data_IF_026118247171
#
_entry.id   IF_026118247171
#
_cell.length_a   1.000
_cell.length_b   1.000
_cell.length_c   1.000
_cell.angle_alpha   90.00
_cell.angle_beta   90.00
_cell.angle_gamma   90.00
#
_symmetry.space_group_name_H-M   'P 1'
#
loop_
_entity.id
_entity.type
_entity.pdbx_description
1 polymer ?
#
# COMPACT_ATOMS: atom_id res chain seq x y z
N UNK A 1 -1.50 -22.84 -2.35
CA UNK A 1 -0.93 -22.21 -3.44
C UNK A 1 -0.49 -20.66 -3.26
N UNK A 2 1.18 -20.61 -3.51
CA UNK A 2 2.25 -19.89 -4.14
C UNK A 2 1.77 -18.23 -3.13
N UNK A 3 2.35 -18.45 -2.60
CA UNK A 3 2.93 -17.32 -1.48
C UNK A 3 4.69 -17.26 -1.20
N UNK A 4 4.94 -17.00 -2.92
CA UNK A 4 6.49 -17.02 -2.97
C UNK A 4 6.69 -16.55 -4.06
N UNK A 5 6.49 -14.56 -4.33
CA UNK A 5 7.47 -14.10 -5.01
C UNK A 5 8.08 -13.13 -4.41
N UNK A 6 7.40 -12.44 -3.44
CA UNK A 6 8.31 -11.34 -2.79
C UNK A 6 9.61 -11.31 -2.56
N UNK A 7 9.59 -12.73 -1.29
CA UNK A 7 11.37 -13.19 -0.82
C UNK A 7 11.94 -14.11 -1.48
N UNK A 8 11.75 -14.19 -2.81
CA UNK A 8 12.37 -14.59 -4.01
C UNK A 8 13.00 -13.61 -4.31
N UNK A 9 12.24 -12.26 -4.78
CA UNK A 9 12.82 -11.15 -5.80
C UNK A 9 14.09 -10.37 -4.80
N UNK A 10 13.87 -10.75 -3.24
CA UNK A 10 14.94 -9.80 -2.34
C UNK A 10 16.40 -10.26 -2.06
N UNK A 11 16.48 -11.10 -2.66
CA UNK A 11 18.04 -12.06 -2.75
C UNK A 11 18.09 -11.55 -4.30
N UNK A 12 17.79 -11.14 -5.57
CA UNK A 12 18.01 -10.44 -6.45
C UNK A 12 18.09 -9.44 -6.43
N UNK A 13 18.21 -8.28 -5.50
CA UNK A 13 18.02 -7.01 -5.01
C UNK A 13 19.54 -6.84 -5.34
N UNK A 14 20.32 -7.63 -4.08
CA UNK A 14 21.79 -7.32 -4.29
C UNK A 14 23.03 -7.51 -5.38
N UNK A 15 22.89 -8.78 -6.27
CA UNK A 15 23.44 -8.24 -7.14
C UNK A 15 22.84 -6.77 -8.26
N UNK A 16 21.77 -7.18 -8.40
CA UNK A 16 21.47 -5.82 -8.97
C UNK A 16 21.70 -4.58 -9.06
N UNK A 17 21.77 -3.87 -7.63
CA UNK A 17 22.47 -2.85 -7.02
C UNK A 17 24.22 -3.08 -7.24
N UNK A 18 24.43 -4.01 -7.15
CA UNK A 18 25.86 -4.27 -7.55
C UNK A 18 26.11 -4.27 -8.54
N UNK A 19 25.79 -4.78 -9.92
CA UNK A 19 25.87 -4.64 -11.00
C UNK A 19 25.64 -3.16 -12.15
N UNK A 20 24.92 -2.46 -10.92
CA UNK A 20 24.36 -1.03 -11.57
C UNK A 20 25.16 0.20 -11.18
N UNK A 21 25.53 -0.36 -9.73
CA UNK A 21 26.88 0.32 -8.92
C UNK A 21 28.35 0.53 -9.96
N UNK A 22 28.60 -1.18 -10.18
CA UNK A 22 30.08 -1.30 -10.93
C UNK A 22 29.69 -0.89 -12.37
N UNK A 23 28.43 -0.63 -12.86
CA UNK A 23 28.19 -0.20 -14.05
C UNK A 23 28.22 1.35 -14.35
N UNK A 24 27.81 2.12 -13.41
CA UNK A 24 28.44 3.56 -13.02
C UNK A 24 29.32 4.05 -12.95
N UNK A 25 30.01 3.12 -11.69
CA UNK A 25 31.27 3.12 -11.56
C UNK A 25 32.78 3.62 -13.18
N UNK A 26 32.07 2.40 -14.19
CA UNK A 26 32.82 2.27 -14.93
C UNK A 26 32.96 3.38 -16.04
N UNK A 27 31.91 3.75 -15.99
CA UNK A 27 31.43 5.22 -17.26
C UNK A 27 31.41 6.15 -16.01
N UNK A 28 32.07 6.45 -14.80
CA UNK A 28 32.96 7.98 -14.57
C UNK A 28 34.02 7.72 -14.53
N UNK A 29 34.56 6.22 -14.66
CA UNK A 29 36.18 6.08 -14.59
C UNK A 29 36.43 6.59 -16.17
N UNK A 30 36.21 5.80 -16.92
CA UNK A 30 36.29 6.38 -18.39
C UNK A 30 35.69 7.57 -18.60
N UNK A 31 35.21 8.18 -18.03
CA UNK A 31 34.63 9.91 -18.25
C UNK A 31 33.46 9.60 -19.39
N UNK A 32 32.36 8.38 -19.33
CA UNK A 32 31.73 8.14 -20.81
C UNK A 32 30.30 8.45 -20.37
N UNK A 33 29.84 9.04 -21.17
CA UNK A 33 28.41 9.29 -21.01
C UNK A 33 27.47 8.76 -20.53
N UNK A 34 25.99 8.68 -20.21
CA UNK A 34 25.50 7.30 -19.89
C UNK A 34 24.50 7.45 -20.93
N UNK A 35 24.52 5.82 -21.37
CA UNK A 35 23.41 5.36 -22.49
C UNK A 35 22.61 6.25 -22.61
N UNK A 36 21.69 6.91 -23.60
CA UNK A 36 20.18 7.34 -24.30
C UNK A 36 19.30 6.66 -23.82
N UNK A 37 19.11 5.84 -23.83
CA UNK A 37 17.78 4.39 -23.38
C UNK A 37 17.95 4.72 -21.75
N UNK A 38 19.07 4.02 -20.72
CA UNK A 38 19.24 4.35 -19.49
C UNK A 38 18.82 5.84 -18.96
N UNK A 39 18.96 6.90 -19.91
CA UNK A 39 18.51 8.34 -19.05
C UNK A 39 16.96 8.46 -19.32
N UNK A 40 16.73 7.78 -21.00
CA UNK A 40 15.23 8.04 -20.89
C UNK A 40 14.09 7.26 -20.19
N UNK A 41 14.70 5.29 -19.68
CA UNK A 41 14.06 5.23 -18.58
C UNK A 41 14.16 5.84 -17.16
N UNK A 42 15.19 6.17 -16.71
CA UNK A 42 15.26 6.73 -15.83
C UNK A 42 13.86 7.90 -15.60
N UNK A 43 14.23 8.81 -16.28
CA UNK A 43 13.23 10.34 -16.60
C UNK A 43 11.30 9.70 -16.90
N UNK A 44 11.36 8.74 -17.77
CA UNK A 44 9.97 8.11 -17.84
C UNK A 44 9.39 7.87 -16.42
N UNK A 45 10.53 6.70 -15.68
CA UNK A 45 9.97 5.85 -14.34
C UNK A 45 9.85 7.17 -13.48
N UNK A 46 10.63 8.24 -13.51
CA UNK A 46 10.62 9.44 -12.88
C UNK A 46 9.01 10.44 -13.08
N UNK A 47 8.73 10.43 -14.03
CA UNK A 47 7.90 11.04 -14.54
C UNK A 47 6.13 10.41 -13.60
N UNK A 48 6.29 8.96 -13.91
CA UNK A 48 5.64 8.21 -13.93
C UNK A 48 5.04 8.09 -12.20
N UNK A 49 6.19 7.52 -11.59
CA UNK A 49 6.15 7.99 -9.85
C UNK A 49 5.68 9.22 -9.62
N UNK A 50 6.21 10.52 -10.15
CA UNK A 50 6.16 11.39 -9.35
C UNK A 50 4.82 12.12 -9.73
N UNK A 51 4.45 11.69 -10.65
CA UNK A 51 2.77 12.20 -11.13
C UNK A 51 1.79 11.43 -10.49
N UNK A 52 2.68 10.35 -9.60
CA UNK A 52 1.16 9.80 -9.16
C UNK A 52 1.43 10.18 -7.74
N UNK A 53 2.18 10.53 -7.40
CA UNK A 53 2.15 11.34 -5.76
C UNK A 53 1.75 12.67 -6.15
N UNK A 54 1.83 13.62 -7.44
CA UNK A 54 1.30 14.47 -7.04
C UNK A 54 -0.59 14.39 -7.75
N UNK A 55 -1.05 13.50 -8.22
CA UNK A 55 -1.91 13.39 -8.53
C UNK A 55 -3.35 12.24 -7.18
N UNK A 56 -2.07 12.06 -6.37
CA UNK A 56 -2.92 11.14 -5.41
C UNK A 56 -3.32 12.03 -4.11
N UNK A 57 -3.33 13.18 -3.85
CA UNK A 57 -4.01 14.08 -2.92
C UNK A 57 -5.08 14.64 -3.20
N UNK A 58 -5.40 14.67 -4.86
CA UNK A 58 -6.61 15.43 -5.54
C UNK A 58 -7.86 14.54 -5.81
N UNK A 59 -7.18 13.31 -5.35
CA UNK A 59 -8.29 12.17 -5.50
C UNK A 59 -9.77 12.80 -5.11
N UNK A 60 -9.55 13.80 -3.58
CA UNK A 60 -11.12 13.70 -2.50
C UNK A 60 -11.62 14.61 -3.56
N UNK A 61 -11.23 15.43 -4.23
CA UNK A 61 -11.59 16.01 -5.34
C UNK A 61 -12.25 15.43 -6.19
N UNK A 62 -11.85 14.60 -7.30
CA UNK A 62 -12.43 13.99 -8.18
C UNK A 62 -13.21 12.85 -7.78
N UNK A 63 -13.16 12.00 -6.71
CA UNK A 63 -14.07 11.32 -5.80
C UNK A 63 -15.50 11.15 -6.97
N UNK A 64 -16.03 12.46 -6.66
CA UNK A 64 -17.39 12.40 -7.14
C UNK A 64 -18.04 12.14 -8.33
N UNK A 65 -16.83 12.51 -9.23
CA UNK A 65 -16.85 12.21 -10.92
C UNK A 65 -16.64 10.66 -11.21
N UNK A 66 -15.26 9.92 -10.16
CA UNK A 66 -15.04 9.04 -10.13
C UNK A 66 -15.74 7.68 -10.01
N UNK A 67 -16.48 8.04 -8.99
CA UNK A 67 -17.37 6.76 -8.26
C UNK A 67 -18.45 6.61 -9.42
N UNK A 68 -18.91 7.20 -9.92
CA UNK A 68 -20.23 6.66 -11.02
C UNK A 68 -19.29 5.48 -11.79
N UNK A 69 -17.92 5.83 -12.28
CA UNK A 69 -17.56 4.38 -13.53
C UNK A 69 -16.44 3.40 -12.94
N UNK A 70 -16.50 3.77 -11.24
CA UNK A 70 -15.87 2.57 -10.05
C UNK A 70 -17.05 1.33 -10.52
N UNK A 71 -17.30 0.10 -11.28
CA UNK A 71 -17.67 -1.00 -10.90
C UNK A 71 -17.38 -1.37 -9.50
N UNK A 72 -16.31 -1.28 -8.87
CA UNK A 72 -15.80 -1.99 -7.93
C UNK A 72 -16.74 -1.61 -6.33
N UNK A 73 -17.67 -2.23 -5.87
CA UNK A 73 -18.49 -1.56 -4.59
C UNK A 73 -17.01 -1.24 -3.32
N UNK A 74 -16.23 -2.45 -3.20
CA UNK A 74 -14.99 -2.26 -2.48
C UNK A 74 -14.19 -1.00 -2.70
N UNK A 75 -13.66 -0.79 -3.51
CA UNK A 75 -13.27 0.92 -3.88
C UNK A 75 -14.23 1.85 -4.07
N UNK A 76 -15.21 1.77 -4.32
CA UNK A 76 -16.31 3.00 -3.64
C UNK A 76 -16.46 3.22 -2.52
N UNK A 77 -16.23 2.08 -1.63
CA UNK A 77 -16.20 1.99 0.03
C UNK A 77 -15.40 3.25 0.35
N UNK A 78 -14.03 2.45 0.16
CA UNK A 78 -13.00 3.06 0.22
C UNK A 78 -12.96 4.57 0.09
N UNK A 79 -13.45 5.08 -1.26
CA UNK A 79 -12.98 6.56 -1.26
C UNK A 79 -14.41 7.04 -0.82
N UNK A 80 -15.40 6.60 0.07
CA UNK A 80 -15.85 7.51 1.21
C UNK A 80 -14.82 7.86 2.17
N UNK A 81 -14.44 7.06 2.28
CA UNK A 81 -12.74 7.66 3.65
C UNK A 81 -12.26 8.94 3.20
N UNK A 82 -12.65 10.21 4.03
CA UNK A 82 -11.82 11.27 4.63
C UNK A 82 -10.16 10.92 4.81
N UNK A 83 -9.52 11.44 4.33
CA UNK A 83 -8.04 11.64 4.56
C UNK A 83 -7.53 13.52 4.48
N UNK A 84 -6.62 13.34 5.17
CA UNK A 84 -6.02 14.74 5.89
C UNK A 84 -5.17 14.98 5.00
N UNK A 85 -5.04 15.08 4.42
CA UNK A 85 -3.54 15.38 2.95
C UNK A 85 -3.08 16.84 3.88
N UNK A 86 -1.79 17.35 3.64
CA UNK A 86 -1.49 18.24 4.32
C UNK A 86 -1.25 19.59 3.47
N UNK A 87 -1.31 19.28 1.79
CA UNK A 87 -1.35 20.41 1.21
C UNK A 87 0.72 20.16 0.14
N UNK A 88 1.28 19.68 0.79
CA UNK A 88 2.35 20.10 0.01
C UNK A 88 3.09 18.88 -0.85
N UNK A 89 2.41 17.78 -0.63
CA UNK A 89 2.91 16.31 -0.88
C UNK A 89 3.11 16.34 -2.46
N UNK A 90 2.06 16.99 -3.37
CA UNK A 90 3.10 17.73 -4.53
C UNK A 90 4.14 17.12 -4.78
N UNK A 91 5.18 18.97 -4.05
CA UNK A 91 6.03 19.03 -3.86
C UNK A 91 7.14 17.56 -4.12
N UNK A 92 7.02 16.44 -3.12
CA UNK A 92 7.49 15.40 -3.32
C UNK A 92 8.03 14.88 -4.57
N UNK A 93 6.67 14.86 -5.49
CA UNK A 93 6.51 14.31 -6.45
C UNK A 93 7.27 15.16 -7.77
N UNK A 94 7.07 16.57 -7.62
CA UNK A 94 7.82 17.67 -8.77
C UNK A 94 9.65 17.53 -8.50
N UNK A 95 9.99 17.48 -7.12
CA UNK A 95 11.21 17.18 -6.57
C UNK A 95 11.72 15.63 -7.47
N UNK A 96 11.62 14.87 -7.15
CA UNK A 96 11.58 13.39 -7.88
C UNK A 96 11.98 13.66 -9.77
N UNK A 97 10.56 14.51 -10.30
CA UNK A 97 10.58 15.00 -11.74
C UNK A 97 12.02 15.92 -11.70
N UNK A 98 12.09 16.61 -11.23
CA UNK A 98 13.28 17.84 -11.59
C UNK A 98 14.56 16.82 -11.17
N UNK A 99 14.80 16.16 -10.25
CA UNK A 99 16.03 15.08 -10.08
C UNK A 99 16.07 14.79 -11.44
N UNK A 100 15.10 14.01 -12.18
CA UNK A 100 15.44 13.25 -13.21
C UNK A 100 15.88 13.85 -14.44
N UNK A 101 14.89 15.41 -14.43
CA UNK A 101 15.27 15.94 -15.48
C UNK A 101 17.11 16.70 -15.37
N UNK A 102 16.99 17.01 -14.62
CA UNK A 102 18.51 17.70 -13.96
C UNK A 102 19.51 16.40 -14.27
N UNK A 103 19.56 15.27 -14.06
CA UNK A 103 20.10 14.07 -13.95
C UNK A 103 20.24 14.09 -16.02
N UNK A 104 18.94 13.37 -16.50
CA UNK A 104 19.11 13.88 -17.88
C UNK A 104 19.85 14.62 -18.95
N UNK A 105 19.83 15.96 -18.00
CA UNK A 105 20.79 17.22 -19.07
C UNK A 105 21.99 16.97 -18.86
N UNK A 106 22.59 16.69 -17.53
CA UNK A 106 23.83 16.90 -17.00
C UNK A 106 24.28 15.39 -17.55
N UNK A 107 23.48 14.27 -17.64
CA UNK A 107 24.23 13.47 -18.23
C UNK A 107 24.38 12.92 -19.56
N UNK A 108 24.15 13.98 -20.69
CA UNK A 108 24.68 14.44 -22.00
C UNK A 108 25.69 14.51 -22.34
N UNK A 109 26.70 14.86 -21.41
CA UNK A 109 28.21 15.54 -21.76
C UNK A 109 28.84 14.31 -20.61
N UNK A 110 29.47 13.95 -19.91
CA UNK A 110 30.22 13.16 -19.13
C UNK A 110 29.69 12.67 -17.69
N UNK A 111 29.37 11.94 -17.16
CA UNK A 111 28.62 11.03 -16.60
C UNK A 111 29.93 11.29 -15.34
N UNK A 112 29.17 12.25 -14.06
CA UNK A 112 29.90 12.58 -13.17
C UNK A 112 29.41 12.02 -11.66
N UNK A 113 30.16 11.72 -10.36
CA UNK A 113 29.45 11.60 -9.67
C UNK A 113 28.96 12.36 -8.98
N UNK A 114 29.16 13.78 -9.18
CA UNK A 114 27.76 14.60 -8.70
C UNK A 114 26.35 14.48 -9.39
N UNK A 115 26.35 14.39 -10.63
CA UNK A 115 25.34 13.55 -11.71
C UNK A 115 24.53 12.49 -10.81
N UNK A 116 25.21 11.67 -10.59
CA UNK A 116 24.66 10.16 -9.72
C UNK A 116 24.04 10.90 -8.74
N UNK A 117 25.04 11.12 -8.16
CA UNK A 117 24.11 11.27 -6.37
C UNK A 117 22.88 12.46 -6.34
N UNK A 118 22.92 13.37 -7.25
CA UNK A 118 21.72 14.05 -7.57
C UNK A 118 20.31 13.04 -7.49
N UNK A 119 20.20 12.24 -8.65
CA UNK A 119 19.14 11.35 -8.81
C UNK A 119 19.31 10.53 -7.66
N UNK A 120 19.88 9.91 -7.01
CA UNK A 120 20.26 8.79 -6.14
C UNK A 120 20.09 9.60 -4.86
N UNK A 121 20.14 11.15 -4.34
CA UNK A 121 19.44 11.85 -3.27
C UNK A 121 17.99 12.01 -3.55
N UNK A 122 17.67 12.34 -4.82
CA UNK A 122 16.49 13.41 -4.90
C UNK A 122 15.80 11.70 -4.97
N UNK A 123 15.98 10.69 -5.53
CA UNK A 123 14.99 9.36 -5.19
C UNK A 123 14.99 9.15 -3.57
N UNK A 124 15.99 9.20 -2.53
CA UNK A 124 15.97 8.84 -1.19
C UNK A 124 15.18 9.79 -0.41
N UNK A 125 15.00 10.79 -0.98
CA UNK A 125 14.22 12.18 0.11
C UNK A 125 12.78 11.57 -0.27
N UNK A 126 12.24 11.57 -1.98
CA UNK A 126 11.07 10.61 -2.50
C UNK A 126 10.67 10.26 -1.71
N UNK A 127 11.62 8.42 -1.77
CA UNK A 127 11.13 7.77 -1.33
C UNK A 127 10.76 7.64 0.48
N UNK A 128 11.93 8.80 1.05
CA UNK A 128 11.63 8.63 2.88
C UNK A 128 10.03 9.56 2.98
N UNK A 129 9.82 10.56 2.05
CA UNK A 129 9.04 11.23 2.21
C UNK A 129 7.56 10.93 2.06
N UNK A 130 7.27 10.23 0.89
CA UNK A 130 6.51 9.23 0.55
C UNK A 130 5.91 8.57 1.51
N UNK A 131 6.60 7.94 1.94
CA UNK A 131 6.64 6.81 3.39
C UNK A 131 6.03 7.82 4.35
N UNK A 132 6.70 8.92 4.53
CA UNK A 132 6.18 9.47 5.97
C UNK A 132 5.16 9.97 6.03
N UNK A 133 4.64 10.94 4.70
CA UNK A 133 3.67 11.69 4.33
C UNK A 133 2.48 11.55 3.56
N UNK A 134 2.85 10.28 2.59
CA UNK A 134 1.61 9.84 1.61
C UNK A 134 1.02 8.60 2.02
N UNK A 135 1.99 7.53 2.04
CA UNK A 135 1.76 6.44 2.33
C UNK A 135 0.85 6.07 3.59
N UNK A 136 0.51 7.06 4.84
CA UNK A 136 -0.26 6.90 5.80
C UNK A 136 -1.38 7.48 5.43
N UNK A 137 -1.40 8.25 4.68
CA UNK A 137 -3.35 9.28 4.01
C UNK A 137 -3.72 8.13 2.91
N UNK A 138 -3.00 7.67 2.32
CA UNK A 138 -3.25 6.29 1.53
C UNK A 138 -3.70 5.06 1.98
N UNK A 139 -3.61 4.97 3.08
CA UNK A 139 -3.67 3.76 4.12
C UNK A 139 -5.45 4.69 5.00
N UNK A 140 -5.06 5.15 4.89
CA UNK A 140 -6.73 5.87 5.61
C UNK A 140 -8.04 5.17 4.67
N UNK A 141 -7.58 5.56 3.20
CA UNK A 141 -8.55 4.75 2.63
C UNK A 141 -8.58 3.41 2.26
N UNK A 142 -7.71 3.01 2.64
CA UNK A 142 -7.80 1.07 2.22
C UNK A 142 -8.08 0.46 3.32
N UNK A 143 -7.33 0.58 4.48
CA UNK A 143 -7.10 -0.49 5.87
C UNK A 143 -7.81 0.46 6.99
N UNK A 144 -8.11 1.98 7.06
CA UNK A 144 -7.46 2.19 8.74
C UNK A 144 -9.28 1.73 9.24
N UNK A 145 -10.79 1.67 8.69
CA UNK A 145 -11.84 1.21 9.23
C UNK A 145 -11.48 -0.34 9.83
N UNK A 146 -10.37 -1.27 8.87
CA UNK A 146 -10.38 -2.51 9.38
C UNK A 146 -9.71 -2.42 11.13
N UNK A 147 -8.61 -1.74 10.58
CA UNK A 147 -7.46 -1.31 11.91
C UNK A 147 -7.97 -0.74 12.97
N UNK A 148 -9.31 0.27 12.64
CA UNK A 148 -10.12 0.94 13.95
C UNK A 148 -10.56 -0.02 14.77
N UNK A 149 -10.93 -0.94 13.66
CA UNK A 149 -12.25 -2.08 14.19
C UNK A 149 -11.39 -2.92 15.18
N UNK A 150 -9.95 -3.47 14.82
CA UNK A 150 -8.85 -4.01 15.77
C UNK A 150 -8.22 -3.72 16.66
N UNK A 151 -8.63 -2.75 17.09
CA UNK A 151 -8.09 -1.90 18.23
C UNK A 151 -9.06 -1.92 18.81
N UNK A 152 -10.00 -1.58 18.53
CA UNK A 152 -11.56 -1.05 19.35
C UNK A 152 -11.69 -2.81 20.44
N UNK A 153 -10.94 -3.48 19.85
CA UNK A 153 -11.27 -5.11 20.63
C UNK A 153 -10.25 -5.36 21.34
N UNK A 154 -8.51 -4.80 21.46
CA UNK A 154 -7.96 -5.40 22.15
C UNK A 154 -7.97 -5.68 23.62
N UNK A 155 -9.09 -5.04 24.52
CA UNK A 155 -9.52 -5.47 25.75
C UNK A 155 -10.29 -6.79 26.35
N UNK A 156 -11.05 -6.76 24.68
CA UNK A 156 -12.19 -8.26 25.01
C UNK A 156 -12.11 -9.33 24.54
N UNK A 157 -11.76 -10.34 25.64
CA UNK A 157 -11.35 -11.69 25.62
C UNK A 157 -12.99 -12.46 24.10
N UNK A 158 -12.26 -12.17 23.29
CA UNK A 158 -13.11 -12.29 21.62
C UNK A 158 -12.10 -12.82 20.54
N UNK A 159 -12.84 -13.83 19.76
CA UNK A 159 -12.06 -14.36 18.28
C UNK A 159 -11.98 -13.37 17.55
N UNK A 160 -11.30 -12.85 16.57
CA UNK A 160 -11.24 -11.79 15.50
C UNK A 160 -10.81 -12.61 13.95
N UNK A 161 -11.59 -12.50 12.90
CA UNK A 161 -11.32 -13.10 11.89
C UNK A 161 -11.68 -12.43 10.54
N UNK A 162 -10.40 -11.63 9.72
CA UNK A 162 -11.51 -11.25 8.36
C UNK A 162 -11.68 -11.93 7.39
N UNK A 163 -12.62 -12.31 6.94
CA UNK A 163 -12.96 -13.26 5.99
C UNK A 163 -12.09 -12.50 4.28
N UNK A 164 -11.31 -12.52 4.74
CA UNK A 164 -10.02 -12.16 3.84
C UNK A 164 -8.84 -12.23 3.75
N UNK A 165 -7.81 -12.62 3.15
CA UNK A 165 -6.27 -12.51 3.66
C UNK A 165 -5.97 -11.31 3.90
N UNK A 166 -5.33 -11.48 5.59
CA UNK A 166 -4.76 -10.56 6.04
C UNK A 166 -4.27 -10.66 7.31
N UNK A 167 -3.01 -10.23 8.05
CA UNK A 167 -2.44 -10.34 9.24
C UNK A 167 -2.81 -9.57 10.25
N UNK A 168 -3.21 -8.22 9.45
CA UNK A 168 -3.41 -6.82 10.67
C UNK A 168 -4.24 -7.37 11.73
N UNK A 169 -4.99 -7.81 11.92
CA UNK A 169 -6.24 -8.08 13.18
C UNK A 169 -4.99 -8.82 14.02
N UNK A 170 -3.93 -9.99 13.82
CA UNK A 170 -3.48 -10.82 15.17
C UNK A 170 -2.39 -9.22 15.48
N UNK A 171 -2.07 -8.13 14.69
CA UNK A 171 -0.67 -7.25 15.32
C UNK A 171 -1.58 -6.41 16.14
N UNK A 172 -3.07 -6.06 14.95
CA UNK A 172 -3.67 -4.38 15.77
C UNK A 172 -4.69 -4.90 17.06
N UNK A 173 -5.26 -6.05 17.13
CA UNK A 173 -5.82 -6.75 18.29
C UNK A 173 -5.34 -6.97 19.13
N UNK A 174 -3.71 -6.73 19.06
CA UNK A 174 -2.64 -7.69 20.09
C UNK A 174 -3.23 -8.74 20.60
N UNK A 175 -3.24 -9.74 19.31
CA UNK A 175 -4.06 -10.94 20.14
C UNK A 175 -2.82 -11.78 20.62
N UNK A 176 -3.73 -12.02 22.07
CA UNK A 176 -2.84 -12.89 22.96
C UNK A 176 -3.13 -14.46 22.38
N UNK A 177 -1.93 -15.42 23.28
CA UNK A 177 -1.38 -16.13 22.63
C UNK A 177 -2.22 -17.46 23.20
N UNK A 178 -2.80 -16.93 23.95
CA UNK A 178 -3.98 -18.17 24.72
C UNK A 178 -5.58 -17.96 23.22
N UNK A 179 -5.59 -17.14 22.48
CA UNK A 179 -6.59 -16.76 21.46
C UNK A 179 -6.21 -17.60 20.47
N UNK A 180 -5.53 -19.18 20.76
CA UNK A 180 -5.02 -19.65 18.87
C UNK A 180 -5.47 -20.15 17.80
N UNK A 181 -7.17 -20.38 18.13
CA UNK A 181 -8.34 -20.51 17.47
C UNK A 181 -8.05 -19.72 16.12
N UNK A 182 -7.93 -20.01 15.27
CA UNK A 182 -8.04 -19.15 13.87
C UNK A 182 -8.34 -19.85 12.57
N UNK A 183 -8.72 -20.95 12.40
CA UNK A 183 -9.57 -21.65 11.93
C UNK A 183 -10.96 -20.73 11.54
N UNK A 184 -10.81 -20.61 9.78
CA UNK A 184 -11.47 -19.66 9.61
C UNK A 184 -13.28 -20.60 9.69
N UNK A 185 -13.40 -21.63 9.09
CA UNK A 185 -14.22 -23.01 8.94
C UNK A 185 -14.88 -22.85 10.41
N UNK A 186 -14.30 -23.15 11.21
CA UNK A 186 -14.16 -23.66 12.89
C UNK A 186 -15.50 -22.23 13.20
N UNK A 187 -14.54 -21.32 13.21
CA UNK A 187 -15.28 -20.11 13.44
C UNK A 187 -16.22 -19.72 13.05
N UNK A 188 -16.56 -19.89 11.63
CA UNK A 188 -17.82 -19.99 10.94
C UNK A 188 -18.48 -20.80 11.29
N UNK A 189 -18.60 -22.20 11.21
CA UNK A 189 -19.69 -23.01 11.59
C UNK A 189 -20.09 -24.19 13.15
N UNK A 190 -18.84 -24.02 13.84
CA UNK A 190 -18.73 -24.20 15.33
C UNK A 190 -19.53 -23.76 16.25
N UNK A 191 -19.69 -24.19 17.44
CA UNK A 191 -19.97 -23.73 18.45
C UNK A 191 -19.19 -23.08 19.12
N UNK A 192 -19.33 -21.78 19.47
CA UNK A 192 -17.48 -21.02 19.94
C UNK A 192 -17.82 -20.67 21.42
N UNK A 193 -16.90 -20.38 22.60
CA UNK A 193 -16.85 -20.06 23.88
C UNK A 193 -16.73 -18.60 24.01
N UNK A 194 -16.58 -17.67 22.94
CA UNK A 194 -16.21 -16.24 22.81
C UNK A 194 -16.71 -15.89 21.73
N UNK A 195 -17.46 -14.69 21.98
CA UNK A 195 -17.83 -14.06 21.37
C UNK A 195 -16.64 -13.87 19.35
N UNK A 196 -16.61 -14.07 18.42
CA UNK A 196 -16.22 -13.70 16.88
C UNK A 196 -16.45 -12.80 16.25
N UNK A 197 -15.85 -11.61 16.06
CA UNK A 197 -15.88 -10.78 15.07
C UNK A 197 -15.34 -10.79 13.43
N UNK A 198 -16.20 -10.85 12.66
CA UNK A 198 -15.94 -10.52 11.48
C UNK A 198 -15.56 -9.61 10.62
N UNK A 199 -14.58 -9.30 9.84
CA UNK A 199 -14.35 -8.48 8.80
C UNK A 199 -14.68 -8.93 7.57
N UNK A 200 -15.81 -8.21 6.78
CA UNK A 200 -16.04 -8.74 5.59
C UNK A 200 -15.68 -7.44 4.54
N UNK A 201 -14.91 -7.58 3.43
CA UNK A 201 -15.80 -6.59 2.16
C UNK A 201 -17.08 -6.20 1.91
N UNK A 202 -17.72 -4.97 1.78
CA UNK A 202 -18.31 -4.62 1.38
C UNK A 202 -19.33 -5.04 0.19
N UNK A 203 -18.12 -6.14 -0.90
CA UNK A 203 -18.61 -6.56 -2.48
C UNK A 203 -20.11 -7.45 -2.31
N UNK A 204 -20.63 -7.56 -2.94
CA UNK A 204 -22.20 -8.62 -2.68
C UNK A 204 -21.76 -10.01 -2.98
N UNK A 205 -20.64 -10.65 -3.26
CA UNK A 205 -20.20 -11.71 -3.41
C UNK A 205 -19.63 -12.09 -2.01
N UNK A 206 -18.73 -11.54 -1.11
CA UNK A 206 -18.13 -11.74 -0.34
C UNK A 206 -18.80 -11.81 0.96
N UNK A 207 -20.06 -10.71 1.05
CA UNK A 207 -20.87 -10.45 1.54
C UNK A 207 -21.98 -11.90 2.00
N UNK A 208 -22.64 -12.74 0.42
CA UNK A 208 -23.20 -13.31 0.38
C UNK A 208 -22.66 -14.55 0.85
N UNK A 209 -21.43 -14.48 0.54
CA UNK A 209 -20.47 -15.94 0.97
C UNK A 209 -20.49 -16.25 2.09
N UNK A 210 -20.05 -15.10 2.96
CA UNK A 210 -20.24 -15.19 4.57
C UNK A 210 -21.41 -15.43 5.02
N UNK A 211 -22.30 -14.96 4.38
CA UNK A 211 -23.70 -14.87 5.30
C UNK A 211 -24.43 -16.43 4.86
N UNK A 212 -23.84 -16.80 3.88
CA UNK A 212 -24.68 -18.45 3.64
C UNK A 212 -23.71 -19.27 4.44
N UNK A 213 -22.68 -19.05 4.92
CA UNK A 213 -21.58 -19.80 5.81
C UNK A 213 -22.14 -19.73 7.55
N UNK A 214 -22.35 -18.26 7.49
CA UNK A 214 -22.74 -17.23 8.92
C UNK A 214 -23.94 -17.20 8.94
N UNK A 215 -24.79 -17.99 8.86
CA UNK A 215 -26.07 -17.61 9.21
C UNK A 215 -26.23 -16.87 10.21
N UNK A 216 -25.84 -17.39 11.54
CA UNK A 216 -26.11 -16.42 12.95
C UNK A 216 -25.57 -15.65 13.48
N UNK A 217 -24.38 -14.79 12.41
CA UNK A 217 -23.53 -13.53 12.58
C UNK A 217 -24.63 -12.32 12.25
N UNK A 218 -24.22 -11.37 13.28
CA UNK A 218 -25.25 -10.46 13.65
C UNK A 218 -24.81 -9.04 12.57
N UNK A 219 -24.66 -8.74 11.87
CA UNK A 219 -24.12 -7.33 11.29
C UNK A 219 -24.27 -5.96 12.24
N UNK A 220 -22.72 -5.55 12.47
CA UNK A 220 -22.76 -4.56 13.38
C UNK A 220 -22.88 -3.40 12.77
N UNK A 221 -22.24 -2.82 11.52
CA UNK A 221 -21.99 -1.31 10.91
C UNK A 221 -21.03 -1.83 9.89
N UNK A 222 -21.22 -0.83 8.63
CA UNK A 222 -20.39 -0.74 7.50
C UNK A 222 -19.73 0.40 7.69
N UNK A 223 -18.31 0.46 6.77
CA UNK A 223 -17.31 1.62 7.50
C UNK A 223 -16.78 1.68 5.97
N UNK A 224 -16.25 2.18 5.36
CA UNK A 224 -14.83 2.57 4.22
C UNK A 224 -14.84 1.49 3.79
N UNK A 225 -15.67 0.21 2.61
CA UNK A 225 -15.50 -0.74 1.83
C UNK A 225 -15.58 -2.10 3.10
N UNK A 226 -15.32 -1.92 4.26
CA UNK A 226 -15.93 -3.25 5.26
C UNK A 226 -17.17 -3.05 5.67
N UNK A 227 -17.73 -4.45 6.02
CA UNK A 227 -19.03 -4.49 6.59
C UNK A 227 -18.20 -5.78 7.86
N UNK A 228 -18.88 -5.01 9.36
CA UNK A 228 -18.11 -5.56 10.39
C UNK A 228 -19.44 -6.67 10.91
N UNK A 229 -19.16 -8.03 11.39
CA UNK A 229 -20.23 -8.57 12.24
C UNK A 229 -19.38 -9.23 13.56
N UNK A 230 -20.55 -9.42 13.93
CA UNK A 230 -20.62 -10.38 15.63
C UNK A 230 -21.30 -11.86 15.42
N UNK A 231 -20.37 -13.13 16.15
CA UNK A 231 -21.22 -14.09 16.02
C UNK A 231 -20.91 -14.58 17.56
N UNK A 232 -22.02 -14.79 18.72
CA UNK A 232 -22.01 -15.01 19.83
C UNK A 232 -22.25 -16.79 20.15
#
# INVERSE_FOLDING_TARGET
>A
MKTKIVHYASMTYYPLTFFAAWYVYKLISEKKTAPTFVRVLVLIMSVIYGIAVIAIPYIDKFKSVLIPYIKDEFAVGNLQATSSWYGFEPIIGIMLIVSAVLFYIYSKNNLTLKTVSLILLGSLVYISATMFFVVPQVEKYSQAAAIEFYKSKIREDCYIKPAFKSYAHYFYSERKPENKLDDFDFLTTEKLDKPCYFVVKNTQKAVKDFTEKTPDAVRLYDKNGFVFYVRK
#
